data_IF_718825561134
#
_entry.id   IF_718825561134
#
_cell.length_a   1.000
_cell.length_b   1.000
_cell.length_c   1.000
_cell.angle_alpha   90.00
_cell.angle_beta   90.00
_cell.angle_gamma   90.00
#
_symmetry.space_group_name_H-M   'P 1'
#
loop_
_entity.id
_entity.type
_entity.pdbx_description
1 polymer ?
#
# COMPACT_ATOMS: atom_id res chain seq x y z
N UNK A 1 -10.55 3.52 18.71
CA UNK A 1 -11.29 2.38 17.49
C UNK A 1 -10.58 1.01 18.21
N UNK A 2 -11.26 -0.25 18.56
CA UNK A 2 -10.94 -1.39 18.74
C UNK A 2 -9.72 -1.86 18.10
N UNK A 3 -8.64 -2.96 18.37
CA UNK A 3 -7.51 -3.06 17.22
C UNK A 3 -7.80 -3.66 16.39
N UNK A 4 -9.24 -4.27 15.75
CA UNK A 4 -9.88 -4.72 15.03
C UNK A 4 -10.83 -4.48 14.19
N UNK A 5 -10.99 -3.15 14.31
CA UNK A 5 -11.79 -2.38 13.18
C UNK A 5 -11.46 -1.96 12.42
N UNK A 6 -12.21 -1.64 10.90
CA UNK A 6 -11.08 -1.54 9.44
C UNK A 6 -10.88 -0.61 9.73
N UNK A 7 -11.65 0.66 10.31
CA UNK A 7 -10.66 2.15 10.41
C UNK A 7 -9.18 2.24 11.48
N UNK A 8 -9.05 1.55 12.15
CA UNK A 8 -7.75 1.27 12.70
C UNK A 8 -6.92 -0.01 12.13
N UNK A 9 -7.41 -0.57 11.39
CA UNK A 9 -6.30 -1.49 10.44
C UNK A 9 -6.06 -0.37 9.20
N UNK A 10 -7.35 -0.15 8.57
CA UNK A 10 -6.73 1.36 7.60
C UNK A 10 -5.54 2.45 7.54
N UNK A 11 -6.15 2.62 9.11
CA UNK A 11 -4.77 3.52 9.98
C UNK A 11 -3.42 3.13 9.79
N UNK A 12 -3.29 1.86 10.73
CA UNK A 12 -2.77 1.67 10.89
C UNK A 12 -1.15 1.07 9.28
N UNK A 13 -2.14 1.28 8.12
CA UNK A 13 -1.99 0.75 7.24
C UNK A 13 -1.22 2.02 6.39
N UNK A 14 -1.93 3.03 6.46
CA UNK A 14 -1.61 4.22 6.08
C UNK A 14 -0.53 4.77 6.62
N UNK A 15 -0.50 5.02 8.34
CA UNK A 15 0.55 4.93 8.88
C UNK A 15 1.99 4.04 8.61
N UNK A 16 1.70 3.44 8.43
CA UNK A 16 3.16 2.17 7.78
C UNK A 16 3.28 3.01 6.88
N UNK A 17 2.78 3.06 5.46
CA UNK A 17 2.99 3.74 4.16
C UNK A 17 3.48 5.04 4.62
N UNK A 18 3.66 6.06 5.67
CA UNK A 18 4.13 7.28 5.80
C UNK A 18 5.38 7.15 6.35
N UNK A 19 5.26 6.23 7.75
CA UNK A 19 6.78 5.92 7.56
C UNK A 19 7.87 5.80 6.86
N UNK A 20 6.95 4.39 5.82
CA UNK A 20 8.41 4.33 4.65
C UNK A 20 8.44 5.09 4.27
N UNK A 21 7.91 6.16 3.45
CA UNK A 21 7.72 7.15 3.05
C UNK A 21 8.79 7.87 3.14
N UNK A 22 8.90 8.31 4.27
CA UNK A 22 10.05 8.89 5.06
C UNK A 22 11.48 8.08 5.07
N UNK A 23 11.50 6.88 5.84
CA UNK A 23 12.45 6.48 5.30
C UNK A 23 13.35 6.41 3.88
N UNK A 24 12.50 6.07 3.03
CA UNK A 24 12.89 6.35 1.47
C UNK A 24 13.29 7.85 1.32
N UNK A 25 13.09 8.61 1.57
CA UNK A 25 13.24 9.92 1.52
C UNK A 25 14.60 10.40 1.84
N UNK A 26 14.78 9.48 3.47
CA UNK A 26 16.40 9.75 3.85
C UNK A 26 17.15 9.06 2.83
N UNK A 27 17.01 7.72 2.97
CA UNK A 27 18.45 6.64 1.97
C UNK A 27 18.26 7.40 0.81
N UNK A 28 17.88 8.27 0.38
CA UNK A 28 17.92 8.25 -1.28
C UNK A 28 19.19 10.01 -1.11
N UNK A 29 19.08 10.34 0.33
CA UNK A 29 20.54 11.27 0.57
C UNK A 29 21.86 10.74 0.13
N UNK A 30 22.28 11.35 -0.99
CA UNK A 30 23.52 11.05 -1.56
C UNK A 30 24.39 10.58 -0.53
N UNK A 31 24.89 11.76 0.59
CA UNK A 31 26.05 12.06 1.66
C UNK A 31 25.82 11.43 2.96
N UNK A 32 24.63 10.23 2.85
CA UNK A 32 23.97 9.61 3.80
C UNK A 32 25.02 8.32 4.57
N UNK A 33 25.32 8.65 5.94
CA UNK A 33 26.23 8.02 6.71
C UNK A 33 26.43 6.13 6.18
N UNK A 34 26.86 5.48 5.59
CA UNK A 34 27.05 4.50 5.48
C UNK A 34 26.42 3.21 5.84
N UNK A 35 26.81 3.72 7.30
CA UNK A 35 26.30 2.86 8.52
C UNK A 35 24.72 2.65 9.27
N UNK A 36 24.70 4.09 8.88
CA UNK A 36 23.01 4.56 9.16
C UNK A 36 22.16 4.20 7.91
N UNK A 37 22.75 4.35 7.16
CA UNK A 37 22.09 3.58 5.60
C UNK A 37 21.69 2.47 6.08
N UNK A 38 22.37 1.32 6.32
CA UNK A 38 22.02 0.01 6.33
C UNK A 38 21.27 -0.08 7.43
N UNK A 39 21.50 0.38 8.91
CA UNK A 39 20.09 0.52 9.62
C UNK A 39 19.31 0.80 9.37
N UNK A 40 18.77 2.05 8.98
CA UNK A 40 17.65 2.63 7.68
C UNK A 40 17.18 1.44 6.75
N UNK A 41 18.00 0.69 6.30
CA UNK A 41 17.64 -0.18 5.24
C UNK A 41 16.88 -1.55 5.74
N UNK A 42 17.36 -2.16 6.66
CA UNK A 42 16.75 -2.77 7.85
C UNK A 42 15.55 -2.49 8.32
N UNK A 43 15.17 -1.42 8.49
CA UNK A 43 13.93 -0.71 8.93
C UNK A 43 13.12 -0.86 8.00
N UNK A 44 13.30 -0.21 6.29
CA UNK A 44 12.65 0.11 5.46
C UNK A 44 12.45 -1.45 5.01
N UNK A 45 13.38 -2.51 5.07
CA UNK A 45 13.11 -3.88 4.60
C UNK A 45 11.68 -4.72 5.77
N UNK A 46 12.37 -4.29 6.85
CA UNK A 46 10.67 -4.13 7.96
C UNK A 46 9.76 -4.26 7.71
N UNK A 47 9.60 -2.79 7.24
CA UNK A 47 8.48 -1.83 7.44
C UNK A 47 7.82 -2.59 5.93
N UNK A 48 8.73 -2.89 4.86
CA UNK A 48 7.81 -3.39 3.65
C UNK A 48 6.81 -4.59 4.05
N UNK A 49 7.69 -5.49 5.39
CA UNK A 49 7.13 -6.45 5.60
C UNK A 49 5.63 -6.35 5.96
N UNK A 50 5.60 -5.34 7.35
CA UNK A 50 5.01 -5.01 7.68
C UNK A 50 3.67 -4.16 7.05
N UNK A 51 4.21 -3.73 6.14
CA UNK A 51 3.11 -2.92 5.08
C UNK A 51 2.41 -4.43 4.51
N UNK A 52 3.09 -5.14 3.55
CA UNK A 52 2.41 -6.47 3.56
C UNK A 52 1.80 -7.75 4.24
N UNK A 53 2.12 -7.75 5.47
CA UNK A 53 1.53 -8.47 6.47
C UNK A 53 -0.16 -7.81 7.01
N UNK A 54 0.06 -6.19 6.90
CA UNK A 54 -0.93 -5.59 6.81
C UNK A 54 -2.32 -6.05 6.38
N UNK A 55 -1.79 -5.85 4.66
CA UNK A 55 -2.76 -6.18 3.56
C UNK A 55 -3.51 -7.38 3.70
N UNK A 56 -2.56 -8.47 4.20
CA UNK A 56 -2.99 -9.51 4.48
C UNK A 56 -4.11 -9.72 5.03
N UNK A 57 -3.67 -9.09 6.25
CA UNK A 57 -4.93 -9.03 7.27
C UNK A 57 -5.51 -8.33 7.18
N UNK A 58 -5.88 -7.25 6.52
CA UNK A 58 -7.05 -6.40 6.28
C UNK A 58 -7.64 -7.01 4.82
N UNK A 59 -7.72 -7.80 3.87
CA UNK A 59 -8.20 -9.09 3.09
C UNK A 59 -8.81 -10.48 4.27
N UNK A 60 -7.92 -10.58 4.89
CA UNK A 60 -8.56 -11.59 5.73
C UNK A 60 -9.96 -10.86 6.60
N UNK A 61 -9.90 -9.83 6.85
CA UNK A 61 -10.89 -9.03 7.29
C UNK A 61 -12.34 -9.32 6.16
N UNK A 62 -12.13 -8.85 4.87
CA UNK A 62 -12.94 -9.02 3.93
C UNK A 62 -13.33 -10.31 3.79
N UNK A 63 -11.88 -11.71 3.58
CA UNK A 63 -12.81 -12.57 4.08
C UNK A 63 -14.26 -13.51 4.48
N UNK A 64 -13.67 -12.72 5.63
CA UNK A 64 -14.63 -13.00 6.92
C UNK A 64 -16.04 -12.16 6.79
N UNK A 65 -16.00 -11.47 6.22
CA UNK A 65 -17.55 -10.21 6.26
C UNK A 65 -17.58 -10.65 5.11
N UNK A 66 -17.48 -11.03 3.79
CA UNK A 66 -17.81 -11.93 2.59
C UNK A 66 -18.16 -13.45 2.31
N UNK A 67 -17.58 -13.77 3.48
CA UNK A 67 -17.67 -16.11 3.68
C UNK A 67 -18.85 -16.78 3.33
N UNK A 68 -20.10 -15.63 3.50
CA UNK A 68 -21.19 -16.26 3.37
C UNK A 68 -22.31 -15.76 2.16
N UNK A 69 -21.76 -14.82 1.14
CA UNK A 69 -21.94 -14.43 0.26
C UNK A 69 -22.16 -15.74 -0.90
N UNK A 70 -23.23 -16.24 -1.37
CA UNK A 70 -23.19 -17.11 -2.67
C UNK A 70 -22.68 -16.44 -3.33
N UNK A 71 -21.78 -16.89 -4.44
CA UNK A 71 -20.91 -17.00 -5.37
C UNK A 71 -21.99 -17.25 -6.61
N UNK A 72 -21.98 -16.09 -7.84
CA UNK A 72 -23.17 -16.88 -8.49
C UNK A 72 -22.33 -17.86 -9.64
N UNK A 73 -23.24 -18.66 -10.55
CA UNK A 73 -22.46 -19.20 -11.39
C UNK A 73 -21.53 -18.74 -12.57
N UNK A 74 -21.43 -17.35 -12.61
CA UNK A 74 -20.91 -16.61 -14.17
C UNK A 74 -20.12 -15.68 -13.42
N UNK A 75 -20.10 -15.69 -11.72
CA UNK A 75 -19.10 -15.12 -11.14
C UNK A 75 -17.65 -14.84 -11.47
N UNK A 76 -16.79 -13.82 -11.17
CA UNK A 76 -15.20 -13.24 -12.09
C UNK A 76 -14.63 -13.53 -10.88
N UNK A 77 -13.01 -13.36 -11.48
CA UNK A 77 -12.20 -13.07 -10.37
C UNK A 77 -11.64 -11.31 -10.83
N UNK A 78 -10.84 -10.69 -9.80
CA UNK A 78 -10.56 -9.51 -9.84
C UNK A 78 -8.92 -10.03 -10.11
N UNK A 79 -8.24 -9.01 -10.70
CA UNK A 79 -6.58 -8.92 -10.79
C UNK A 79 -5.95 -8.69 -9.14
N UNK A 80 -6.64 -8.12 -8.43
CA UNK A 80 -5.90 -8.00 -7.28
C UNK A 80 -7.57 -8.20 -6.27
N UNK A 81 -7.16 -7.96 -4.98
CA UNK A 81 -7.67 -8.26 -3.61
C UNK A 81 -8.53 -6.22 -3.46
N UNK A 82 -9.16 -6.24 -2.66
CA UNK A 82 -9.76 -5.27 -1.86
C UNK A 82 -8.42 -4.27 -0.87
N UNK A 83 -7.94 -5.49 -0.52
CA UNK A 83 -6.60 -5.13 0.31
C UNK A 83 -5.55 -3.94 -0.84
N UNK A 84 -5.33 -4.96 -1.43
CA UNK A 84 -4.15 -4.26 -2.37
C UNK A 84 -4.75 -3.83 -2.74
N UNK A 85 -5.69 -3.32 -3.23
CA UNK A 85 -6.11 -1.76 -4.18
C UNK A 85 -5.93 -0.86 -3.11
N UNK A 86 -6.79 -1.19 -1.89
CA UNK A 86 -6.47 0.14 -0.75
C UNK A 86 -5.27 0.32 -0.44
N UNK A 87 -3.93 -0.56 -0.73
CA UNK A 87 -2.69 -0.19 -0.98
C UNK A 87 -1.95 0.81 -1.23
N UNK A 88 -2.79 0.12 -2.75
CA UNK A 88 -2.33 1.93 -3.88
C UNK A 88 -3.17 2.77 -3.48
N UNK A 89 -4.21 2.96 -3.06
CA UNK A 89 -5.18 4.32 -2.60
C UNK A 89 -4.41 5.33 -1.58
N UNK A 90 -3.80 4.16 -0.22
CA UNK A 90 -3.12 5.00 0.70
C UNK A 90 -1.73 5.67 0.24
N UNK A 91 -0.87 4.77 -1.00
CA UNK A 91 0.56 5.36 -1.49
C UNK A 91 -0.18 6.81 -2.63
N UNK A 92 -1.36 6.68 -3.25
CA UNK A 92 -2.12 7.66 -4.30
C UNK A 92 -2.01 8.35 -2.97
N UNK A 93 -2.25 8.42 -1.85
CA UNK A 93 -3.24 10.08 -1.29
C UNK A 93 -1.62 10.25 -0.05
N UNK A 94 -0.52 9.76 -0.23
CA UNK A 94 0.98 10.41 0.32
C UNK A 94 1.37 11.38 -1.09
N UNK A 95 1.04 10.65 -2.19
CA UNK A 95 1.69 11.12 -3.33
C UNK A 95 1.03 12.39 -3.97
N UNK A 96 -0.17 12.53 -3.43
CA UNK A 96 -1.47 13.73 -3.24
C UNK A 96 -0.93 14.89 -2.58
N UNK A 97 -0.72 14.44 -1.19
CA UNK A 97 -0.36 15.15 0.19
C UNK A 97 1.26 16.08 -0.18
N UNK A 98 1.98 15.10 -0.49
CA UNK A 98 3.51 15.96 -1.06
C UNK A 98 3.54 16.40 -2.53
N UNK A 99 2.52 16.27 -3.25
CA UNK A 99 2.13 16.79 -4.45
C UNK A 99 2.34 18.81 -4.27
N UNK A 100 0.93 18.01 -3.58
CA UNK A 100 0.09 19.57 -3.16
C UNK A 100 1.23 20.45 -2.73
N UNK A 101 1.77 19.87 -1.49
CA UNK A 101 3.10 20.89 -0.46
C UNK A 101 3.87 21.36 -1.98
N UNK A 102 4.29 20.82 -2.85
CA UNK A 102 5.30 21.43 -4.11
C UNK A 102 4.57 22.17 -4.79
N UNK A 103 3.56 21.92 -5.62
CA UNK A 103 2.38 22.98 -6.27
C UNK A 103 1.93 24.55 -5.38
N UNK A 104 2.24 24.27 -4.06
CA UNK A 104 1.75 25.26 -3.38
C UNK A 104 3.01 25.85 -2.27
N UNK A 105 4.61 25.51 -2.83
CA UNK A 105 5.55 25.54 -2.35
C UNK A 105 6.31 27.01 -3.07
N UNK A 106 5.59 28.32 -1.84
CA UNK A 106 6.12 29.78 -2.24
C UNK A 106 7.56 29.72 -3.06
N UNK A 107 8.53 29.06 -1.99
CA UNK A 107 10.14 29.27 -2.97
C UNK A 107 10.26 28.91 -4.01
N UNK A 108 9.18 28.43 -4.86
CA UNK A 108 9.69 27.45 -5.67
C UNK A 108 9.51 28.54 -7.09
N UNK A 109 9.30 27.96 -8.01
CA UNK A 109 9.61 29.18 -9.47
C UNK A 109 7.64 29.20 -10.19
N UNK A 110 7.35 29.67 -10.39
CA UNK A 110 6.25 29.43 -11.07
C UNK A 110 5.92 28.44 -11.83
N UNK A 111 6.93 28.51 -12.94
CA UNK A 111 7.05 27.23 -13.81
C UNK A 111 6.92 25.89 -13.32
N UNK A 112 7.96 25.71 -11.74
CA UNK A 112 7.67 24.99 -10.75
C UNK A 112 6.31 24.81 -10.87
N UNK A 113 5.68 25.45 -9.71
CA UNK A 113 4.21 25.08 -9.40
C UNK A 113 2.89 25.01 -10.05
N UNK A 114 3.21 25.26 -11.38
CA UNK A 114 2.32 24.97 -12.55
C UNK A 114 2.86 23.46 -12.94
N UNK A 115 3.61 23.19 -13.28
CA UNK A 115 4.20 21.64 -13.28
C UNK A 115 3.35 20.78 -12.58
N UNK A 116 3.84 20.72 -11.35
CA UNK A 116 3.31 20.31 -9.97
C UNK A 116 1.98 20.03 -10.03
N UNK A 117 0.58 21.33 -10.32
CA UNK A 117 -0.24 21.29 -10.25
C UNK A 117 -1.01 20.40 -11.20
N UNK A 118 -0.21 20.40 -12.66
CA UNK A 118 -1.01 19.43 -13.78
C UNK A 118 -0.49 18.08 -12.74
N UNK A 119 0.60 17.81 -12.37
CA UNK A 119 1.07 16.88 -11.74
C UNK A 119 0.06 15.97 -10.42
N UNK A 120 -0.68 17.03 -10.22
CA UNK A 120 -1.68 17.01 -8.94
C UNK A 120 -2.74 16.79 -9.27
N UNK A 121 -3.33 17.56 -10.76
CA UNK A 121 -4.57 17.10 -11.20
C UNK A 121 -4.58 15.52 -11.66
N UNK A 122 -3.38 14.83 -12.12
CA UNK A 122 -3.33 13.94 -12.99
C UNK A 122 -3.53 13.09 -11.48
N UNK A 123 -3.15 12.98 -10.10
CA UNK A 123 -3.42 12.48 -9.30
C UNK A 123 -4.26 12.21 -8.52
N UNK A 124 -5.25 13.68 -8.07
CA UNK A 124 -6.48 13.64 -7.79
C UNK A 124 -7.60 13.04 -9.12
N UNK A 125 -7.46 12.95 -10.06
CA UNK A 125 -8.52 11.99 -10.60
C UNK A 125 -7.71 10.42 -10.82
N UNK A 126 -6.84 9.63 -10.57
CA UNK A 126 -6.25 8.89 -10.09
C UNK A 126 -6.93 8.26 -9.20
N UNK A 127 -6.90 9.14 -7.88
CA UNK A 127 -7.53 8.93 -6.85
C UNK A 127 -9.03 8.44 -6.84
N UNK A 128 -9.90 9.32 -8.06
CA UNK A 128 -11.67 9.97 -8.17
C UNK A 128 -12.07 7.65 -9.03
N UNK A 129 -10.50 7.78 -9.84
CA UNK A 129 -10.93 6.27 -10.49
C UNK A 129 -10.60 5.21 -9.53
N UNK A 130 -9.94 5.24 -8.78
CA UNK A 130 -9.58 4.42 -8.17
C UNK A 130 -10.14 3.91 -6.75
N UNK A 131 -10.95 4.92 -6.16
CA UNK A 131 -12.00 4.99 -5.21
C UNK A 131 -13.15 4.05 -5.50
N UNK A 132 -13.39 4.50 -7.18
CA UNK A 132 -14.89 3.84 -7.64
C UNK A 132 -14.83 3.01 -7.90
N UNK A 133 -13.46 2.20 -8.70
CA UNK A 133 -12.98 1.02 -8.92
C UNK A 133 -13.42 0.08 -7.84
N UNK A 134 -12.94 0.58 -6.62
CA UNK A 134 -12.80 -0.27 -5.64
C UNK A 134 -14.00 -0.18 -4.93
N UNK A 135 -15.23 0.94 -5.14
CA UNK A 135 -16.67 0.34 -4.40
C UNK A 135 -17.28 -0.29 -4.83
N UNK A 136 -16.99 -0.14 -6.83
CA UNK A 136 -17.78 -1.43 -7.71
C UNK A 136 -16.99 -2.58 -7.31
N UNK A 137 -15.48 -2.68 -6.68
CA UNK A 137 -15.63 -4.39 -6.33
C UNK A 137 -16.21 -4.72 -4.95
N UNK A 138 -15.97 -3.79 -4.31
CA UNK A 138 -16.70 -4.47 -2.78
C UNK A 138 -17.98 -4.63 -2.93
N UNK A 139 -18.87 -4.22 -3.47
CA UNK A 139 -20.07 -4.02 -3.98
C UNK A 139 -20.74 -5.35 -5.37
N UNK A 140 -19.47 -5.61 -5.94
CA UNK A 140 -19.59 -6.84 -6.84
C UNK A 140 -19.70 -8.35 -5.66
N UNK A 141 -18.31 -8.21 -5.34
CA UNK A 141 -18.21 -9.11 -4.32
C UNK A 141 -19.28 -9.27 -3.63
N UNK A 142 -20.05 -8.44 -2.69
CA UNK A 142 -21.41 -8.36 -2.06
C UNK A 142 -22.24 -9.32 -2.78
N UNK A 143 -22.89 -8.83 -4.23
CA UNK A 143 -23.55 -9.47 -4.55
C UNK A 143 -22.76 -10.97 -5.29
N UNK A 144 -21.62 -11.32 -5.11
CA UNK A 144 -21.26 -13.08 -5.52
C UNK A 144 -21.25 -12.82 -6.59
N UNK A 145 -21.28 -11.46 -7.94
CA UNK A 145 -20.95 -11.36 -8.74
C UNK A 145 -19.39 -11.48 -8.91
N UNK A 146 -18.40 -11.30 -7.86
CA UNK A 146 -16.92 -11.35 -8.21
C UNK A 146 -16.76 -12.27 -6.45
N UNK A 147 -16.05 -13.32 -6.88
CA UNK A 147 -15.23 -14.29 -5.54
C UNK A 147 -14.02 -13.53 -5.14
N UNK A 148 -13.69 -13.63 -3.63
CA UNK A 148 -12.55 -13.03 -3.33
C UNK A 148 -11.63 -14.34 -3.08
N UNK A 149 -10.52 -13.89 -3.90
CA UNK A 149 -9.37 -15.06 -3.60
C UNK A 149 -7.85 -14.42 -3.27
N UNK A 150 -7.42 -14.58 -2.20
CA UNK A 150 -6.35 -14.31 -1.48
C UNK A 150 -4.88 -15.06 -1.70
N UNK A 151 -4.05 -14.44 -2.21
CA UNK A 151 -2.57 -15.20 -2.46
C UNK A 151 -2.03 -14.70 -1.32
N UNK A 152 -0.89 -15.57 -0.18
CA UNK A 152 -0.33 -14.62 0.53
C UNK A 152 0.92 -14.91 0.02
N UNK A 153 2.24 -13.56 0.15
CA UNK A 153 3.70 -13.58 -0.27
C UNK A 153 4.32 -14.36 -0.27
N UNK A 154 4.94 -15.06 -1.08
CA UNK A 154 6.00 -16.24 -0.75
C UNK A 154 7.37 -15.25 -1.09
N UNK A 155 7.91 -14.90 -0.10
CA UNK A 155 9.36 -14.44 -0.01
C UNK A 155 10.45 -15.91 0.65
N UNK A 156 10.78 -16.09 -0.16
CA UNK A 156 12.36 -16.73 0.51
C UNK A 156 13.20 -16.52 1.11
N UNK A 157 13.47 -15.26 1.17
CA UNK A 157 14.82 -14.33 1.68
C UNK A 157 14.45 -13.97 2.65
N UNK A 158 13.63 -14.11 3.40
CA UNK A 158 13.04 -13.81 4.68
C UNK A 158 13.27 -14.94 5.51
N UNK A 159 13.35 -15.81 5.02
CA UNK A 159 13.00 -17.69 5.38
C UNK A 159 13.90 -17.91 5.61
N UNK A 160 14.48 -18.67 6.65
CA UNK A 160 16.40 -18.65 7.37
C UNK A 160 16.41 -20.53 6.90
N UNK A 161 14.74 -21.11 6.40
CA UNK A 161 15.04 -22.42 5.48
C UNK A 161 15.70 -22.72 4.10
N UNK A 162 15.07 -21.17 3.37
CA UNK A 162 15.25 -20.86 1.77
C UNK A 162 16.27 -20.04 1.68
N UNK A 163 16.68 -19.49 2.56
CA UNK A 163 17.78 -18.62 2.34
C UNK A 163 18.98 -18.89 2.11
N UNK A 164 19.69 -18.70 0.95
CA UNK A 164 21.09 -19.41 0.35
C UNK A 164 22.21 -18.82 1.27
N UNK A 165 21.77 -17.65 1.79
CA UNK A 165 22.74 -17.01 2.73
C UNK A 165 23.08 -17.41 4.03
N UNK A 166 21.68 -17.92 4.80
CA UNK A 166 21.81 -18.19 6.52
C UNK A 166 21.63 -19.79 6.22
N UNK A 167 21.38 -20.67 5.26
CA UNK A 167 21.35 -22.03 5.64
C UNK A 167 22.73 -22.37 4.86
N UNK A 168 23.23 -21.80 4.38
CA UNK A 168 25.20 -22.44 3.74
C UNK A 168 25.97 -22.24 5.13
N UNK A 169 25.53 -20.81 6.08
CA UNK A 169 26.05 -20.70 7.44
C UNK A 169 26.05 -21.94 8.43
N UNK A 170 25.06 -22.57 8.66
CA UNK A 170 25.11 -23.91 9.41
C UNK A 170 25.82 -25.01 8.71
#
# INVERSE_FOLDING_TARGET
YGRDELEHLLYRKSWIDTVQWHYEDIIRLPDINPVEALKLKRKIDASNQDRTDMVEYIDSFYLDKYKNVKVLPDATINTESPAWAIDRLSILALKIYHMKEEANRESASENHRKSCQQKLDVLLQQREDLSSAIDDLLTDISKGKKYMKVYKQMKMYNDDELNPMLYKKR
#
